data_IF_522789130026
#
_entry.id   IF_522789130026
#
_cell.length_a   1.000
_cell.length_b   1.000
_cell.length_c   1.000
_cell.angle_alpha   90.00
_cell.angle_beta   90.00
_cell.angle_gamma   90.00
#
_symmetry.space_group_name_H-M   'P 1'
#
loop_
_entity.id
_entity.type
_entity.pdbx_description
1 polymer ?
#
# COMPACT_ATOMS: atom_id res chain seq x y z
N UNK A 1 5.58 -17.11 -23.13
CA UNK A 1 6.14 -16.75 -21.55
C UNK A 1 6.52 -15.24 -21.85
N UNK A 2 5.90 -14.06 -21.62
CA UNK A 2 6.23 -12.67 -22.07
C UNK A 2 6.95 -12.26 -21.04
N UNK A 3 8.33 -12.26 -20.94
CA UNK A 3 8.64 -11.32 -19.97
C UNK A 3 8.05 -10.10 -19.02
N UNK A 4 7.55 -10.52 -18.41
CA UNK A 4 7.04 -9.23 -17.47
C UNK A 4 8.92 -8.44 -17.24
N UNK A 5 8.99 -7.13 -18.13
CA UNK A 5 10.12 -6.43 -17.26
C UNK A 5 9.69 -6.01 -16.08
N UNK A 6 10.76 -6.01 -15.48
CA UNK A 6 10.56 -5.36 -13.54
C UNK A 6 10.09 -4.13 -13.82
N UNK A 7 9.55 -3.22 -12.88
CA UNK A 7 9.10 -2.19 -12.49
C UNK A 7 10.19 -1.34 -11.75
N UNK A 8 10.85 -1.16 -12.86
CA UNK A 8 12.11 -0.04 -12.17
C UNK A 8 11.80 1.62 -12.54
N UNK A 9 11.77 2.19 -10.99
CA UNK A 9 11.76 3.04 -10.92
C UNK A 9 12.97 4.51 -11.10
N UNK A 10 13.91 3.57 -11.47
CA UNK A 10 15.44 3.92 -12.26
C UNK A 10 15.44 4.05 -13.99
N UNK A 11 14.38 3.83 -14.71
CA UNK A 11 14.09 3.82 -15.67
C UNK A 11 13.22 5.21 -16.35
N UNK A 12 13.18 6.27 -15.17
CA UNK A 12 12.04 6.93 -15.03
C UNK A 12 13.39 8.19 -15.70
N UNK A 13 13.33 8.76 -16.94
CA UNK A 13 14.12 9.85 -16.85
C UNK A 13 12.92 10.90 -17.75
N UNK A 14 11.91 10.83 -18.27
CA UNK A 14 11.36 11.87 -18.35
C UNK A 14 9.69 11.72 -17.90
N UNK A 15 8.30 12.64 -18.15
CA UNK A 15 7.48 12.85 -17.99
C UNK A 15 6.39 11.40 -18.35
N UNK A 16 6.57 10.94 -19.84
CA UNK A 16 6.66 10.10 -20.62
C UNK A 16 6.45 8.60 -20.05
N UNK A 17 7.79 8.51 -19.62
CA UNK A 17 8.14 7.23 -19.04
C UNK A 17 7.79 6.84 -17.57
N UNK A 18 7.87 8.36 -16.55
CA UNK A 18 6.95 8.62 -15.59
C UNK A 18 5.13 7.77 -15.77
N UNK A 19 4.38 8.80 -16.75
CA UNK A 19 3.36 8.03 -16.51
C UNK A 19 2.95 6.60 -17.05
N UNK A 20 3.93 6.13 -17.92
CA UNK A 20 3.59 4.77 -18.37
C UNK A 20 4.02 3.71 -16.93
N UNK A 21 5.30 4.54 -16.00
CA UNK A 21 5.49 3.49 -14.91
C UNK A 21 4.23 3.69 -14.28
N UNK A 22 3.27 4.64 -13.40
CA UNK A 22 2.95 4.92 -12.60
C UNK A 22 1.20 4.45 -13.46
N UNK A 23 0.97 3.87 -14.78
CA UNK A 23 -0.54 3.30 -15.37
C UNK A 23 0.02 2.14 -14.83
N UNK A 24 1.60 1.25 -15.13
CA UNK A 24 1.66 -0.40 -14.75
C UNK A 24 1.67 -0.31 -13.20
N UNK A 25 1.94 0.67 -12.37
CA UNK A 25 1.96 0.73 -10.79
C UNK A 25 0.73 0.35 -10.21
N UNK A 26 -0.21 1.30 -10.82
CA UNK A 26 -1.66 1.31 -10.49
C UNK A 26 -2.28 0.05 -10.97
N UNK A 27 -2.41 -0.36 -11.95
CA UNK A 27 -2.64 -1.67 -11.99
C UNK A 27 -2.00 -2.92 -11.62
N UNK A 28 -0.84 -3.35 -11.96
CA UNK A 28 -0.05 -4.64 -11.19
C UNK A 28 -0.16 -4.44 -10.04
N UNK A 29 -0.01 -3.83 -9.25
CA UNK A 29 0.74 -3.40 -7.57
C UNK A 29 -0.30 -3.15 -6.79
N UNK A 30 -0.91 -1.21 -7.32
CA UNK A 30 -1.67 -0.53 -6.41
C UNK A 30 -3.24 -1.04 -6.36
N UNK A 31 -3.83 -1.29 -7.42
CA UNK A 31 -5.62 -1.78 -7.42
C UNK A 31 -5.04 -2.91 -6.67
N UNK A 32 -4.23 -4.68 -7.06
CA UNK A 32 -4.65 -5.25 -7.21
C UNK A 32 -4.22 -6.02 -6.19
N UNK A 33 -3.42 -5.08 -5.13
CA UNK A 33 -2.32 -5.58 -4.32
C UNK A 33 -2.16 -4.57 -3.34
N UNK A 34 -1.94 -3.48 -3.00
CA UNK A 34 -1.84 -2.55 -2.10
C UNK A 34 -3.06 -2.21 -1.35
N UNK A 35 -4.39 -1.30 -2.49
CA UNK A 35 -5.34 -1.20 -1.70
C UNK A 35 -6.24 -2.19 -0.86
N UNK A 36 -6.39 -3.97 -1.55
CA UNK A 36 -7.14 -4.78 -0.92
C UNK A 36 -6.09 -5.01 0.58
N UNK A 37 -5.11 -4.76 0.45
CA UNK A 37 -4.14 -5.05 1.46
C UNK A 37 -4.47 -4.09 2.76
N UNK A 38 -4.86 -3.14 2.67
CA UNK A 38 -4.86 -2.04 3.03
C UNK A 38 -6.00 -2.14 4.12
N UNK A 39 -7.55 -2.60 2.90
CA UNK A 39 -8.43 -2.80 3.28
C UNK A 39 -8.74 -4.06 4.73
N UNK A 40 -7.97 -4.93 3.88
CA UNK A 40 -8.06 -6.49 4.95
C UNK A 40 -7.28 -6.02 5.86
N UNK A 41 -6.22 -5.40 5.85
CA UNK A 41 -5.50 -5.14 7.01
C UNK A 41 -6.42 -4.22 8.47
N UNK A 42 -6.97 -3.61 7.60
CA UNK A 42 -8.05 -2.79 8.02
C UNK A 42 -8.88 -3.43 9.35
N UNK A 43 -9.48 -4.77 8.74
CA UNK A 43 -10.94 -5.57 8.92
C UNK A 43 -9.84 -6.59 9.84
N UNK A 44 -8.58 -7.26 9.61
CA UNK A 44 -8.52 -7.92 10.45
C UNK A 44 -7.86 -7.42 11.75
N UNK A 45 -7.05 -6.34 11.75
CA UNK A 45 -7.38 -5.15 12.96
C UNK A 45 -8.42 -4.95 14.15
N UNK A 46 -9.45 -5.08 13.07
CA UNK A 46 -10.57 -4.16 13.90
C UNK A 46 -11.32 -5.34 14.45
N UNK A 47 -11.32 -6.63 13.83
CA UNK A 47 -11.87 -8.24 14.49
C UNK A 47 -11.00 -9.10 15.41
N UNK A 48 -9.62 -8.26 15.63
CA UNK A 48 -8.50 -9.07 16.42
C UNK A 48 -8.00 -10.20 15.66
N UNK A 49 -8.41 -10.55 14.36
CA UNK A 49 -7.81 -11.38 13.37
C UNK A 49 -6.36 -11.32 13.48
N UNK A 50 -5.60 -11.48 14.56
CA UNK A 50 -3.81 -11.74 14.17
C UNK A 50 -3.14 -12.32 13.50
N UNK A 51 -3.54 -13.78 13.20
CA UNK A 51 -3.16 -14.84 12.49
C UNK A 51 -3.74 -14.90 10.85
N UNK A 52 -4.73 -14.02 10.56
CA UNK A 52 -5.50 -13.02 9.33
C UNK A 52 -4.09 -12.61 9.10
N UNK A 53 -3.69 -10.95 9.44
CA UNK A 53 -2.67 -10.03 9.87
C UNK A 53 -1.36 -10.40 9.23
N UNK A 54 -0.91 -11.90 9.94
CA UNK A 54 0.73 -12.36 9.95
C UNK A 54 0.42 -12.95 8.30
N UNK A 55 -0.47 -13.51 7.80
CA UNK A 55 -0.89 -14.78 7.16
C UNK A 55 -0.72 -13.64 5.37
N UNK A 56 -1.20 -12.10 5.94
CA UNK A 56 -1.46 -11.27 4.92
C UNK A 56 -0.03 -10.94 4.30
N UNK A 57 1.06 -10.46 5.86
CA UNK A 57 2.42 -10.05 5.40
C UNK A 57 3.32 -10.74 4.76
N UNK A 58 2.67 -12.65 5.30
CA UNK A 58 3.94 -13.77 4.48
C UNK A 58 2.98 -13.20 2.90
N UNK A 59 2.15 -12.98 2.68
CA UNK A 59 1.58 -13.21 1.23
C UNK A 59 2.35 -12.40 0.13
N UNK A 60 2.03 -10.74 1.11
CA UNK A 60 2.63 -10.13 0.46
C UNK A 60 4.29 -10.11 0.08
N UNK A 61 4.97 -10.84 0.96
CA UNK A 61 6.52 -10.94 1.12
C UNK A 61 6.47 -11.80 -0.22
N UNK A 62 5.92 -13.16 -0.34
CA UNK A 62 5.59 -13.74 -1.37
C UNK A 62 5.70 -13.07 -2.81
N UNK A 63 4.83 -11.71 -2.90
CA UNK A 63 4.27 -11.32 -3.90
C UNK A 63 5.61 -11.07 -4.95
N UNK A 64 5.46 -11.77 -6.39
CA UNK A 64 6.95 -11.00 -7.10
C UNK A 64 6.42 -9.74 -7.63
N UNK A 65 5.43 -9.11 -7.82
CA UNK A 65 4.82 -7.57 -8.03
C UNK A 65 5.79 -6.81 -7.27
N UNK A 66 5.39 -6.97 -5.85
CA UNK A 66 6.12 -5.81 -4.60
C UNK A 66 7.40 -6.32 -4.05
N UNK A 67 8.94 -7.08 -5.20
CA UNK A 67 9.76 -7.29 -4.60
C UNK A 67 10.59 -6.06 -5.09
N UNK A 68 10.06 -5.24 -6.27
CA UNK A 68 11.11 -3.91 -6.76
C UNK A 68 10.27 -2.51 -5.76
N UNK A 69 9.52 -3.02 -5.04
CA UNK A 69 9.31 -2.10 -3.81
C UNK A 69 9.46 -2.14 -2.59
N UNK A 70 9.81 -3.25 -2.60
CA UNK A 70 10.15 -4.08 -0.83
C UNK A 70 11.01 -3.02 -0.14
N UNK A 71 11.97 -2.39 -0.60
CA UNK A 71 12.90 -1.71 0.14
C UNK A 71 11.89 -0.31 1.08
N UNK A 72 11.49 0.31 0.26
CA UNK A 72 10.51 1.69 0.27
C UNK A 72 9.44 1.49 1.06
N UNK A 73 8.74 0.16 0.88
CA UNK A 73 7.29 0.03 1.69
C UNK A 73 7.51 -0.54 2.64
N UNK A 74 8.89 -1.29 3.21
CA UNK A 74 9.12 -1.87 4.21
C UNK A 74 9.43 -0.63 5.37
N UNK A 75 10.05 0.62 4.68
CA UNK A 75 11.03 1.46 5.32
C UNK A 75 9.87 2.18 5.68
N UNK A 76 8.71 3.01 5.16
CA UNK A 76 7.70 3.33 5.48
C UNK A 76 6.73 3.02 6.34
N UNK A 77 6.66 1.58 6.30
CA UNK A 77 5.85 0.94 7.18
C UNK A 77 6.36 0.80 8.81
N UNK A 78 7.86 0.32 8.56
CA UNK A 78 8.90 1.02 10.05
C UNK A 78 8.79 1.82 10.67
N UNK A 79 8.63 2.77 10.23
CA UNK A 79 8.40 4.30 9.75
C UNK A 79 7.07 4.85 10.59
N UNK A 80 6.14 4.21 10.13
CA UNK A 80 4.74 4.36 10.34
C UNK A 80 4.40 3.18 11.87
N UNK A 81 5.47 2.34 12.47
CA UNK A 81 4.89 1.78 13.37
C UNK A 81 6.02 2.32 14.64
N UNK A 82 6.65 2.61 14.54
CA UNK A 82 7.44 3.74 15.33
C UNK A 82 6.18 4.84 15.61
N UNK A 83 5.92 5.48 14.89
CA UNK A 83 4.83 6.71 14.96
C UNK A 83 3.80 6.08 15.84
N UNK A 84 3.52 4.97 15.73
CA UNK A 84 2.17 4.20 16.65
C UNK A 84 2.86 3.95 18.45
N UNK A 85 4.02 4.59 18.66
CA UNK A 85 4.50 4.28 19.83
C UNK A 85 3.74 4.58 21.09
N UNK A 86 2.68 5.96 20.81
CA UNK A 86 1.93 6.12 21.83
C UNK A 86 0.73 5.44 22.45
N UNK A 87 0.57 4.52 21.28
CA UNK A 87 -0.59 3.61 21.29
C UNK A 87 -0.16 1.92 21.12
N UNK A 88 0.84 1.94 22.33
CA UNK A 88 1.74 0.22 22.77
C UNK A 88 0.71 -0.25 23.61
N UNK A 89 0.01 0.48 24.33
CA UNK A 89 -1.12 -0.44 25.13
C UNK A 89 -2.23 -1.44 24.17
N UNK A 90 -2.35 -1.40 23.15
CA UNK A 90 -3.38 -2.14 22.28
C UNK A 90 -2.70 -3.45 21.65
N UNK A 91 -3.31 -4.30 22.19
CA UNK A 91 -2.75 -5.71 22.18
C UNK A 91 -2.48 -5.82 20.57
N UNK A 92 -3.23 -5.77 19.80
CA UNK A 92 -2.94 -6.18 18.77
C UNK A 92 -1.46 -5.26 17.92
N UNK A 93 -1.35 -4.24 17.96
CA UNK A 93 -0.25 -3.58 17.55
C UNK A 93 1.07 -4.16 18.55
N UNK A 94 0.85 -4.72 19.80
CA UNK A 94 2.34 -4.85 20.55
C UNK A 94 2.50 -5.96 20.12
N UNK A 95 1.15 -7.64 19.46
CA UNK A 95 1.89 -8.48 18.78
C UNK A 95 2.80 -8.53 17.68
N UNK A 96 1.69 -7.46 16.72
CA UNK A 96 2.51 -7.25 15.24
C UNK A 96 3.79 -6.75 15.30
N UNK A 97 4.18 -5.36 16.53
CA UNK A 97 4.79 -5.07 16.25
C UNK A 97 6.59 -6.13 16.85
N UNK A 98 6.02 -6.69 17.66
CA UNK A 98 7.23 -8.04 18.14
C UNK A 98 7.43 -8.87 16.75
N UNK A 99 6.62 -9.17 16.51
CA UNK A 99 6.78 -10.16 15.44
C UNK A 99 7.77 -9.35 14.21
N UNK A 100 7.27 -8.12 14.07
CA UNK A 100 8.04 -7.33 12.90
C UNK A 100 9.52 -7.04 13.43
N UNK A 101 9.59 -6.78 14.72
CA UNK A 101 11.06 -6.85 15.55
C UNK A 101 12.12 -8.47 15.27
N UNK A 102 11.22 -9.13 15.64
CA UNK A 102 11.67 -10.87 15.83
C UNK A 102 11.66 -11.36 14.17
N UNK A 103 11.11 -10.64 13.34
CA UNK A 103 11.64 -11.27 11.84
C UNK A 103 10.46 -12.65 11.72
N UNK A 104 9.28 -12.25 12.44
CA UNK A 104 8.62 -13.45 11.95
C UNK A 104 7.26 -12.53 11.25
N UNK A 105 7.42 -11.32 10.69
CA UNK A 105 6.36 -10.20 9.78
C UNK A 105 7.36 -8.99 9.50
N UNK A 106 7.40 -9.00 8.16
CA UNK A 106 8.14 -8.00 7.36
C UNK A 106 7.52 -6.32 7.68
N UNK A 107 6.35 -6.10 7.93
CA UNK A 107 6.02 -4.89 8.90
C UNK A 107 5.52 -4.15 7.38
N UNK A 108 4.94 -4.86 6.03
CA UNK A 108 4.65 -3.96 4.89
C UNK A 108 4.29 -2.30 5.12
N UNK A 109 4.40 -1.74 4.34
CA UNK A 109 3.50 -0.13 4.36
C UNK A 109 1.56 -0.34 4.30
N UNK A 110 1.43 -1.19 3.59
CA UNK A 110 -0.27 -0.96 3.73
C UNK A 110 -0.76 -1.87 4.34
N UNK A 111 0.19 -2.42 5.52
CA UNK A 111 -0.38 -3.73 6.44
C UNK A 111 -0.34 -2.74 7.96
N UNK A 112 0.93 -1.93 7.65
CA UNK A 112 0.86 -0.97 8.94
C UNK A 112 -0.34 0.51 8.57
N UNK A 113 -0.23 0.99 7.51
CA UNK A 113 -1.61 1.97 7.27
C UNK A 113 -3.01 1.36 7.76
N UNK A 114 -3.27 0.10 7.07
CA UNK A 114 -4.59 -0.43 7.96
C UNK A 114 -4.81 -0.74 9.50
N UNK A 115 -3.68 -1.71 9.91
CA UNK A 115 -3.67 -1.43 11.42
C UNK A 115 -3.71 -0.52 11.94
N UNK A 116 -3.35 1.07 11.14
CA UNK A 116 -2.88 2.62 12.23
C UNK A 116 -4.52 2.61 11.95
N UNK A 117 -5.38 2.70 10.82
CA UNK A 117 -6.77 3.30 10.51
C UNK A 117 -7.34 2.28 11.23
N UNK A 118 -7.20 1.12 11.76
CA UNK A 118 -8.16 0.42 12.55
C UNK A 118 -8.17 0.98 14.12
N UNK A 119 -6.86 1.21 14.25
CA UNK A 119 -6.68 1.99 16.14
C UNK A 119 -7.22 3.30 16.15
N UNK A 120 -7.16 4.08 15.12
CA UNK A 120 -7.28 5.55 15.42
C UNK A 120 -8.67 5.72 14.71
N UNK A 121 -9.45 4.13 14.49
CA UNK A 121 -11.20 4.50 14.33
C UNK A 121 -11.50 5.21 12.86
N UNK A 122 -10.50 5.57 11.98
CA UNK A 122 -10.79 5.88 10.84
C UNK A 122 -11.87 5.13 9.71
N UNK A 123 -12.43 6.48 9.11
CA UNK A 123 -13.91 5.37 8.07
C UNK A 123 -12.53 4.56 6.73
N UNK A 124 -12.94 3.61 6.78
CA UNK A 124 -12.18 3.00 5.87
C UNK A 124 -11.84 3.41 4.31
N UNK A 125 -13.16 4.17 3.74
CA UNK A 125 -13.24 4.99 3.10
C UNK A 125 -12.13 6.09 2.72
N UNK A 126 -12.06 6.92 4.05
CA UNK A 126 -11.20 7.73 4.53
C UNK A 126 -9.64 7.55 4.48
N UNK A 127 -9.32 6.49 4.49
CA UNK A 127 -8.59 5.89 5.12
C UNK A 127 -7.75 5.70 3.58
N UNK A 128 -8.56 4.59 2.73
CA UNK A 128 -8.06 4.50 1.78
C UNK A 128 -7.74 5.71 0.58
N UNK A 129 -8.74 6.68 0.90
CA UNK A 129 -8.32 7.71 0.16
C UNK A 129 -7.03 8.17 0.06
N UNK A 130 -6.60 8.56 1.98
CA UNK A 130 -5.21 8.93 2.46
C UNK A 130 -4.39 8.37 2.00
N UNK A 131 -4.44 6.91 2.10
CA UNK A 131 -3.52 5.98 1.81
C UNK A 131 -2.81 6.05 0.37
N UNK A 132 -3.78 6.27 -0.94
CA UNK A 132 -3.78 6.46 -2.38
C UNK A 132 -3.07 7.86 -2.49
N UNK A 133 -3.68 8.89 -1.97
CA UNK A 133 -2.72 10.14 -2.19
C UNK A 133 -1.34 9.99 -1.69
N UNK A 134 -0.81 9.79 -0.38
CA UNK A 134 -0.06 9.49 0.10
C UNK A 134 1.19 8.76 -0.94
N UNK A 135 0.45 7.49 -1.08
CA UNK A 135 1.48 6.96 -2.57
C UNK A 135 1.68 7.72 -3.89
N UNK A 136 0.41 8.20 -4.33
CA UNK A 136 0.60 9.14 -5.11
C UNK A 136 2.08 10.39 -5.11
N UNK A 137 1.33 10.83 -4.47
CA UNK A 137 2.34 11.90 -4.11
C UNK A 137 3.86 11.82 -3.26
N UNK A 138 4.00 9.98 -3.14
CA UNK A 138 5.28 9.71 -2.98
C UNK A 138 5.98 9.41 -3.83
N UNK A 139 5.54 9.10 -4.95
CA UNK A 139 6.04 8.94 -6.36
C UNK A 139 6.38 9.81 -7.38
N UNK A 140 5.92 10.92 -7.37
CA UNK A 140 5.33 11.88 -8.20
C UNK A 140 6.25 12.72 -7.58
N UNK A 141 6.59 13.22 -6.18
CA UNK A 141 7.50 14.54 -5.28
C UNK A 141 8.56 13.79 -5.16
N UNK A 142 9.05 12.26 -5.23
CA UNK A 142 10.30 11.88 -4.79
C UNK A 142 11.27 11.51 -6.40
N UNK A 143 10.40 11.75 -7.40
CA UNK A 143 11.13 11.88 -8.47
C UNK A 143 11.01 13.05 -8.89
N UNK A 144 10.36 14.06 -9.27
CA UNK A 144 10.37 15.41 -9.08
C UNK A 144 11.87 16.21 -8.60
N UNK A 145 11.76 16.08 -7.19
CA UNK A 145 13.08 16.00 -6.63
C UNK A 145 14.50 15.78 -7.33
N UNK A 146 14.28 14.67 -7.70
CA UNK A 146 15.86 13.94 -8.49
C UNK A 146 15.70 14.23 -10.14
N UNK A 147 14.68 14.86 -10.56
CA UNK A 147 14.97 14.24 -12.48
C UNK A 147 14.60 16.13 -12.67
N UNK A 148 14.13 16.96 -11.82
CA UNK A 148 13.97 18.43 -12.21
C UNK A 148 12.76 18.30 -13.06
N UNK A 149 11.60 18.01 -13.07
CA UNK A 149 10.41 17.80 -14.38
C UNK A 149 9.73 19.47 -13.45
N UNK A 150 8.85 19.94 -14.51
CA UNK A 150 8.00 20.83 -14.36
C UNK A 150 7.06 20.95 -13.30
N UNK A 151 6.66 21.56 -12.36
CA UNK A 151 5.62 21.30 -11.27
C UNK A 151 4.33 21.13 -11.92
N UNK A 152 3.74 21.81 -13.27
CA UNK A 152 2.76 22.06 -13.15
C UNK A 152 2.52 20.45 -14.04
N UNK A 153 3.61 19.79 -15.11
CA UNK A 153 3.33 18.32 -15.39
C UNK A 153 2.95 17.26 -14.16
N UNK A 154 3.60 17.68 -12.79
CA UNK A 154 3.60 16.59 -12.13
C UNK A 154 2.39 16.91 -11.00
N UNK A 155 1.67 18.28 -10.76
CA UNK A 155 0.20 18.29 -9.87
C UNK A 155 -0.75 17.75 -10.86
N UNK A 156 -0.42 17.92 -12.73
CA UNK A 156 -1.56 17.19 -13.74
C UNK A 156 -1.37 16.26 -13.21
N UNK A 157 -0.61 15.21 -13.43
CA UNK A 157 -0.38 14.04 -12.99
C UNK A 157 -0.73 13.40 -11.71
N UNK A 158 -0.62 14.09 -11.02
CA UNK A 158 -0.96 14.10 -9.33
C UNK A 158 -3.11 13.53 -9.32
N UNK A 159 -3.50 14.66 -9.64
CA UNK A 159 -4.54 15.00 -9.72
C UNK A 159 -5.41 13.98 -11.06
N UNK A 160 -4.60 13.52 -12.59
CA UNK A 160 -5.48 12.61 -12.54
C UNK A 160 -5.36 11.24 -11.96
N UNK A 161 -4.48 10.36 -10.89
CA UNK A 161 -4.49 9.46 -10.19
C UNK A 161 -5.65 9.71 -8.71
N UNK A 162 -5.45 11.22 -8.50
CA UNK A 162 -6.01 11.55 -6.97
C UNK A 162 -7.78 11.18 -7.46
N UNK A 163 -8.19 12.09 -8.56
CA UNK A 163 -9.69 11.70 -8.72
C UNK A 163 -9.58 10.57 -9.48
N UNK A 164 -9.44 9.67 -9.37
CA UNK A 164 -9.50 8.21 -9.61
C UNK A 164 -9.53 7.33 -8.44
N UNK A 165 -9.48 7.63 -7.76
CA UNK A 165 -9.20 7.31 -6.32
C UNK A 165 -10.57 6.18 -6.24
N UNK A 166 -11.62 7.30 -5.97
CA UNK A 166 -13.14 7.08 -5.54
C UNK A 166 -13.57 5.61 -6.15
N UNK A 167 -13.60 5.25 -7.18
CA UNK A 167 -13.64 4.74 -7.86
C UNK A 167 -12.79 3.03 -7.72
N UNK A 168 -12.04 3.32 -7.64
CA UNK A 168 -10.83 1.74 -7.16
C UNK A 168 -11.37 1.83 -5.55
N UNK A 169 -11.60 2.80 -4.74
CA UNK A 169 -11.43 2.31 -3.33
C UNK A 169 -13.29 1.88 -3.14
N UNK A 170 -14.49 2.01 -3.96
CA UNK A 170 -15.59 1.41 -4.01
C UNK A 170 -15.46 0.10 -5.01
N UNK A 171 -14.41 -0.33 -5.56
CA UNK A 171 -14.28 -1.71 -6.01
C UNK A 171 -14.17 -2.61 -5.35
N UNK A 172 -13.03 -2.01 -4.48
CA UNK A 172 -11.80 -2.84 -3.30
C UNK A 172 -13.10 -3.45 -1.46
N UNK A 173 -13.90 -2.06 -2.20
CA UNK A 173 -14.67 -2.34 -0.64
C UNK A 173 -16.28 -3.16 -0.72
N UNK A 174 -16.33 -3.01 -2.30
CA UNK A 174 -17.51 -3.67 -2.82
C UNK A 174 -17.27 -4.80 -3.00
N UNK A 175 -16.03 -5.64 -3.77
CA UNK A 175 -15.38 -7.04 -3.47
C UNK A 175 -15.42 -7.45 -1.96
N UNK A 176 -15.15 -6.87 -1.61
CA UNK A 176 -14.73 -7.44 -0.04
C UNK A 176 -16.35 -7.99 0.83
N UNK A 177 -17.47 -7.09 0.31
CA UNK A 177 -18.48 -7.62 0.84
C UNK A 177 -19.48 -8.63 0.20
N UNK A 178 -18.93 -9.12 -0.82
CA UNK A 178 -19.81 -10.31 -1.50
C UNK A 178 -18.63 -11.42 -1.03
N UNK A 179 -17.33 -11.48 -0.89
CA UNK A 179 -16.45 -12.41 -0.25
C UNK A 179 -16.12 -12.22 1.05
N UNK A 180 -17.05 -12.17 1.87
CA UNK A 180 -16.11 -12.29 3.43
C UNK A 180 -14.82 -13.38 3.68
N UNK A 181 -13.87 -13.16 3.51
CA UNK A 181 -12.77 -14.21 4.14
C UNK A 181 -12.08 -14.68 2.59
N UNK A 182 -12.54 -14.17 1.89
CA UNK A 182 -11.65 -15.14 0.18
C UNK A 182 -11.00 -13.61 -0.14
N UNK A 183 -9.70 -13.20 0.37
CA UNK A 183 -8.62 -12.30 -0.62
C UNK A 183 -8.96 -13.23 -1.70
N UNK A 184 -9.65 -12.59 -2.92
CA UNK A 184 -9.36 -13.03 -4.91
C UNK A 184 -8.32 -11.92 -4.59
N UNK A 185 -6.90 -12.07 -4.48
CA UNK A 185 -5.84 -11.11 -4.84
C UNK A 185 -5.41 -12.54 -5.88
N UNK A 186 -5.72 -11.79 -7.56
CA UNK A 186 -5.29 -12.68 -8.02
C UNK A 186 -3.03 -12.56 -8.20
N UNK A 187 -2.98 -13.36 -7.30
CA UNK A 187 -1.06 -13.40 -6.89
C UNK A 187 -1.16 -14.75 -7.82
N UNK A 188 -1.90 -13.98 -9.66
CA UNK A 188 -0.91 -14.79 -10.50
C UNK A 188 0.54 -13.99 -11.40
#
# INVERSE_FOLDING_TARGET
>A
MSKQVPLEIESVTNIQNLRNFLARYEKEVFCCIELPAVHSAYWFANRGQFKELLSLDAKLTASPALQCFSEESLYVGRQHLRMLKPMYDQRMLQRFRKCVINGEAKGWNPIVFGVFLSIHSVPIREGLLQFGRQTWSGFINGIKDKKGFLESECLELLDHYVDRLPRWIENVVVESNTSPGTLKANFR
#
